data_IF_595034955360
#
_entry.id   IF_595034955360
#
_cell.length_a   1.000
_cell.length_b   1.000
_cell.length_c   1.000
_cell.angle_alpha   90.00
_cell.angle_beta   90.00
_cell.angle_gamma   90.00
#
_symmetry.space_group_name_H-M   'P 1'
#
loop_
_entity.id
_entity.type
_entity.pdbx_description
1 polymer ?
#
# COMPACT_ATOMS: atom_id res chain seq x y z
N UNK A 1 21.75 -11.93 -19.26
CA UNK A 1 20.77 -12.04 -18.27
C UNK A 1 20.45 -12.89 -17.41
N UNK A 2 20.59 -12.95 -16.30
CA UNK A 2 20.78 -14.47 -15.60
C UNK A 2 19.09 -13.80 -14.54
N UNK A 3 17.83 -14.82 -14.81
CA UNK A 3 16.70 -14.63 -13.96
C UNK A 3 16.88 -14.93 -12.67
N UNK A 4 16.13 -13.97 -11.38
CA UNK A 4 16.22 -14.55 -10.34
C UNK A 4 15.24 -15.40 -9.77
N UNK A 5 14.71 -15.93 -10.42
CA UNK A 5 13.57 -17.40 -10.52
C UNK A 5 12.13 -16.64 -9.66
N UNK A 6 12.59 -15.99 -8.76
CA UNK A 6 11.59 -15.01 -8.17
C UNK A 6 10.88 -13.94 -9.02
N UNK A 7 9.50 -13.57 -8.46
CA UNK A 7 8.42 -13.02 -8.79
C UNK A 7 9.18 -11.24 -8.20
N UNK A 8 8.61 -10.40 -8.98
CA UNK A 8 8.55 -8.85 -8.34
C UNK A 8 7.68 -8.80 -6.87
N UNK A 9 8.24 -8.88 -6.09
CA UNK A 9 7.63 -8.67 -4.58
C UNK A 9 8.29 -7.10 -3.93
N UNK A 10 7.41 -6.98 -3.13
CA UNK A 10 7.28 -5.83 -2.02
C UNK A 10 7.68 -6.46 -0.92
N UNK A 11 8.37 -5.75 0.06
CA UNK A 11 8.50 -5.78 1.50
C UNK A 11 7.18 -4.95 2.54
N UNK A 12 6.20 -5.82 3.12
CA UNK A 12 5.62 -5.56 4.01
C UNK A 12 5.37 -5.65 5.62
N UNK A 13 5.63 -4.71 5.85
CA UNK A 13 5.98 -4.45 7.52
C UNK A 13 6.58 -2.73 7.73
N UNK A 14 6.54 -2.68 8.76
CA UNK A 14 6.11 -1.45 9.87
C UNK A 14 7.21 -0.53 9.35
N UNK A 15 7.00 0.89 8.81
CA UNK A 15 7.59 1.73 7.85
C UNK A 15 7.51 2.08 6.23
N UNK A 16 6.56 1.19 5.90
CA UNK A 16 5.69 1.76 5.14
C UNK A 16 4.99 3.23 5.03
N UNK A 17 4.81 3.81 6.08
CA UNK A 17 3.77 5.09 5.88
C UNK A 17 4.94 5.87 6.17
N UNK A 18 4.40 7.22 5.82
CA UNK A 18 5.39 8.27 5.95
C UNK A 18 6.66 8.26 4.74
N UNK A 19 6.67 7.16 3.77
CA UNK A 19 7.71 6.57 3.05
C UNK A 19 7.11 7.37 1.59
N UNK A 20 8.28 7.56 0.67
CA UNK A 20 8.40 7.72 -0.52
C UNK A 20 9.30 7.17 -1.30
N UNK A 21 8.51 6.24 -2.05
CA UNK A 21 8.75 4.77 -2.57
C UNK A 21 8.54 5.29 -4.49
N UNK A 22 9.43 4.51 -5.05
CA UNK A 22 9.56 4.22 -6.80
C UNK A 22 8.60 3.47 -6.53
N UNK A 23 8.25 2.74 -8.23
CA UNK A 23 7.44 1.91 -8.78
C UNK A 23 7.91 0.22 -8.30
N UNK A 24 8.79 0.12 -7.89
CA UNK A 24 9.06 -1.16 -7.35
C UNK A 24 9.67 -1.25 -5.64
N UNK A 25 9.00 -0.23 -4.87
CA UNK A 25 9.38 -0.11 -3.62
C UNK A 25 10.67 0.33 -3.44
N UNK A 26 11.30 1.20 -4.03
CA UNK A 26 12.76 1.66 -3.32
C UNK A 26 12.89 2.89 -2.88
N UNK A 27 12.86 3.48 -1.53
CA UNK A 27 12.60 4.26 -1.12
C UNK A 27 13.53 5.30 -1.42
N UNK A 28 13.42 6.91 -2.17
CA UNK A 28 13.68 7.46 -2.89
C UNK A 28 14.59 8.41 -2.07
N UNK A 29 14.39 8.16 -0.47
CA UNK A 29 14.97 9.60 0.32
C UNK A 29 16.57 8.85 0.45
N UNK A 30 16.30 7.42 1.06
CA UNK A 30 17.79 6.62 1.29
C UNK A 30 18.32 6.70 -0.68
N UNK A 31 17.76 6.46 -1.48
CA UNK A 31 18.77 6.76 -2.66
C UNK A 31 18.94 7.99 -2.67
N UNK A 32 18.70 9.04 -2.68
CA UNK A 32 18.70 10.55 -3.13
C UNK A 32 20.15 10.58 -1.57
N UNK A 33 20.22 10.05 -0.71
CA UNK A 33 21.38 10.16 0.51
C UNK A 33 22.61 9.68 0.37
N UNK A 34 22.09 7.97 -0.88
CA UNK A 34 23.38 7.39 -1.58
C UNK A 34 23.84 7.64 -2.59
N UNK A 35 23.21 8.26 -3.72
CA UNK A 35 23.74 9.08 -4.95
C UNK A 35 23.97 10.07 -5.03
N UNK A 36 23.06 11.10 -4.08
CA UNK A 36 23.13 12.55 -4.34
C UNK A 36 21.81 12.62 -5.55
N UNK A 37 22.62 13.90 -5.98
CA UNK A 37 21.06 14.52 -7.31
C UNK A 37 20.65 13.46 -8.38
N UNK A 38 21.82 12.32 -8.74
CA UNK A 38 21.23 11.95 -9.60
C UNK A 38 21.52 10.09 -9.23
N UNK A 39 20.54 9.29 -9.70
CA UNK A 39 20.26 7.97 -9.84
C UNK A 39 21.19 7.22 -10.33
N UNK A 40 22.50 6.56 -9.79
CA UNK A 40 23.58 6.12 -9.67
C UNK A 40 23.18 4.74 -10.97
N UNK A 41 23.70 4.08 -11.72
CA UNK A 41 23.22 2.33 -11.77
C UNK A 41 24.20 1.84 -11.16
N UNK A 42 23.38 0.68 -10.50
CA UNK A 42 23.65 -0.85 -9.51
C UNK A 42 23.58 -0.11 -8.11
N UNK A 43 23.04 1.08 -7.76
CA UNK A 43 22.51 1.62 -6.58
C UNK A 43 21.25 0.21 -6.16
N UNK A 44 21.46 -0.27 -4.68
CA UNK A 44 20.56 -1.08 -3.98
C UNK A 44 20.42 -0.56 -2.65
N UNK A 45 19.13 -0.50 -2.07
CA UNK A 45 19.00 0.06 -1.32
C UNK A 45 17.74 -0.54 -0.34
N UNK A 46 17.55 -1.10 0.80
CA UNK A 46 16.39 -1.95 1.10
C UNK A 46 15.03 -1.38 0.94
N UNK A 47 14.02 -1.60 0.95
CA UNK A 47 13.00 -0.94 0.71
C UNK A 47 12.11 -0.54 2.38
N UNK A 48 12.53 -1.20 3.18
CA UNK A 48 12.61 -0.59 4.29
C UNK A 48 13.60 -0.61 5.19
N UNK A 49 13.66 0.45 6.23
CA UNK A 49 14.92 0.44 7.11
C UNK A 49 14.98 -0.64 7.95
N UNK A 50 16.12 -1.82 7.64
CA UNK A 50 16.11 -2.97 8.34
C UNK A 50 16.74 -3.11 9.82
N UNK A 51 17.71 -1.76 9.85
CA UNK A 51 18.16 -1.69 11.31
C UNK A 51 17.13 -0.99 12.63
N UNK A 52 16.42 -0.10 12.00
CA UNK A 52 15.39 0.34 12.90
C UNK A 52 14.58 -0.91 13.71
N UNK A 53 14.49 0.03 14.75
CA UNK A 53 13.75 -1.41 15.91
C UNK A 53 12.80 -0.65 16.26
N UNK A 54 11.68 -1.38 16.33
CA UNK A 54 10.11 -1.26 16.25
C UNK A 54 9.98 -1.72 18.17
N UNK A 55 8.96 -0.89 18.88
CA UNK A 55 9.00 -1.39 20.15
C UNK A 55 7.06 -2.55 19.62
N UNK A 56 7.74 -3.57 19.76
CA UNK A 56 6.73 -4.64 19.62
C UNK A 56 5.98 -5.62 20.50
N UNK A 57 4.38 -5.42 20.60
CA UNK A 57 3.40 -5.90 21.62
C UNK A 57 3.15 -7.54 20.84
N UNK A 58 3.44 -8.61 21.78
CA UNK A 58 3.09 -9.70 20.70
C UNK A 58 1.74 -10.44 21.57
N UNK A 59 1.03 -10.56 20.41
CA UNK A 59 0.03 -11.11 20.56
C UNK A 59 -0.42 -12.01 20.73
N UNK A 60 0.16 -13.19 20.59
CA UNK A 60 -0.28 -14.74 20.46
C UNK A 60 1.20 -15.24 20.93
N UNK A 61 0.75 -16.71 21.75
CA UNK A 61 1.11 -17.66 22.66
C UNK A 61 1.39 -18.85 22.44
N UNK A 62 2.80 -19.38 23.03
CA UNK A 62 2.90 -20.76 22.99
C UNK A 62 1.53 -21.89 22.95
N UNK A 63 1.39 -22.48 21.89
CA UNK A 63 0.61 -23.49 21.87
C UNK A 63 -0.80 -22.57 21.19
N UNK A 64 -0.83 -21.16 21.06
CA UNK A 64 -2.16 -20.72 20.50
C UNK A 64 -2.09 -21.61 18.71
N UNK A 65 -3.49 -21.63 17.98
CA UNK A 65 -3.37 -22.18 16.71
C UNK A 65 -3.88 -20.86 15.65
N UNK A 66 -2.74 -20.39 14.89
CA UNK A 66 -2.68 -19.79 14.20
C UNK A 66 -3.20 -20.21 12.47
N UNK A 67 -4.04 -18.91 12.27
CA UNK A 67 -4.80 -19.16 10.92
C UNK A 67 -3.92 -17.83 9.52
N UNK A 68 -4.30 -17.92 8.07
CA UNK A 68 -4.36 -17.24 7.44
C UNK A 68 -4.36 -15.65 8.26
N UNK A 69 -3.61 -14.72 7.95
CA UNK A 69 -4.87 -13.48 8.36
C UNK A 69 -4.75 -13.20 10.17
N UNK A 70 -4.05 -14.27 11.02
CA UNK A 70 -3.80 -14.31 12.26
C UNK A 70 -3.30 -13.10 12.73
N UNK A 71 -3.33 -12.22 13.97
CA UNK A 71 -2.18 -10.78 14.10
C UNK A 71 -1.54 -11.94 15.04
N UNK A 72 -0.19 -11.84 15.04
CA UNK A 72 0.96 -12.43 15.77
C UNK A 72 1.71 -10.99 16.58
N UNK A 73 1.51 -9.26 16.31
CA UNK A 73 1.93 -8.66 16.74
C UNK A 73 1.64 -7.56 16.63
N UNK A 74 1.51 -6.24 16.85
CA UNK A 74 0.93 -4.64 17.19
C UNK A 74 2.76 -4.30 17.50
N UNK A 75 2.47 -3.27 16.72
CA UNK A 75 3.86 -2.35 16.76
C UNK A 75 3.10 -0.93 16.22
N UNK A 76 3.40 0.19 16.71
CA UNK A 76 2.91 1.72 16.85
C UNK A 76 3.76 2.38 15.81
N UNK A 77 3.48 2.75 14.19
CA UNK A 77 4.19 2.76 12.99
C UNK A 77 4.35 4.34 13.06
N UNK A 78 2.82 4.79 13.58
CA UNK A 78 3.25 6.60 13.42
C UNK A 78 1.99 6.86 14.67
N UNK A 79 2.04 7.79 15.37
CA UNK A 79 1.00 8.48 16.20
C UNK A 79 -0.63 7.86 15.63
N UNK A 80 -0.85 8.17 14.57
CA UNK A 80 -2.32 7.11 14.47
C UNK A 80 -2.41 6.14 13.92
N UNK A 81 -1.58 5.31 13.26
CA UNK A 81 -1.69 4.16 12.86
C UNK A 81 -0.60 3.16 13.46
N UNK A 82 -1.43 1.99 14.05
CA UNK A 82 -0.78 0.72 14.93
C UNK A 82 -1.19 -0.50 13.63
N UNK A 83 0.46 -0.20 13.28
CA UNK A 83 0.87 -1.62 12.65
C UNK A 83 0.97 -2.87 13.17
N UNK A 84 -0.06 -3.67 12.62
CA UNK A 84 -0.54 -5.28 12.75
C UNK A 84 0.20 -6.48 12.11
N UNK A 85 1.30 -6.91 12.62
CA UNK A 85 1.98 -7.97 12.11
C UNK A 85 1.24 -9.34 11.53
N UNK A 86 0.99 -9.52 10.71
CA UNK A 86 -0.30 -10.89 10.16
C UNK A 86 0.84 -12.13 9.80
N UNK A 87 -0.36 -13.33 10.21
CA UNK A 87 0.58 -14.58 9.41
C UNK A 87 0.11 -14.46 7.87
N UNK A 88 0.69 -14.58 6.85
CA UNK A 88 0.99 -14.50 5.80
C UNK A 88 -0.34 -15.44 4.80
N UNK A 89 -1.09 -15.05 4.62
CA UNK A 89 -2.21 -15.36 3.75
C UNK A 89 -2.39 -16.74 3.01
N UNK A 90 -1.08 -16.72 2.13
CA UNK A 90 -0.85 -18.05 1.29
C UNK A 90 -0.04 -19.48 2.64
N UNK A 91 -0.37 -19.48 3.60
CA UNK A 91 0.05 -20.32 4.73
C UNK A 91 -1.12 -20.92 5.32
N UNK A 92 -1.44 -22.00 5.79
CA UNK A 92 -2.42 -22.55 6.33
C UNK A 92 -2.30 -22.57 7.57
N UNK A 93 -3.30 -23.51 8.34
CA UNK A 93 -3.42 -22.84 10.32
C UNK A 93 -2.14 -24.31 10.43
N UNK A 94 -1.40 -23.19 11.54
CA UNK A 94 -0.72 -23.76 12.10
C UNK A 94 -0.07 -23.76 13.88
N UNK A 95 0.30 -24.00 14.66
CA UNK A 95 0.58 -24.21 16.66
C UNK A 95 1.81 -23.26 16.36
N UNK A 96 1.32 -22.16 17.08
CA UNK A 96 2.83 -21.54 17.91
C UNK A 96 3.73 -22.17 18.69
N UNK A 97 4.75 -22.45 18.20
CA UNK A 97 5.37 -23.51 19.12
C UNK A 97 6.76 -22.57 19.87
N UNK A 98 6.86 -21.02 19.46
CA UNK A 98 7.50 -20.66 20.17
C UNK A 98 7.12 -18.95 19.90
N UNK A 99 6.74 -17.89 20.95
CA UNK A 99 6.66 -16.68 20.71
C UNK A 99 7.80 -16.15 21.81
N UNK A 100 8.57 -14.62 20.75
CA UNK A 100 9.40 -13.97 22.04
C UNK A 100 8.25 -13.04 22.47
N UNK A 101 9.28 -12.41 23.76
CA UNK A 101 8.62 -11.39 24.82
C UNK A 101 8.54 -10.39 23.83
N UNK A 102 7.48 -9.23 24.59
CA UNK A 102 7.36 -7.95 24.36
C UNK A 102 8.51 -7.27 23.93
N UNK A 103 9.22 -6.61 23.33
CA UNK A 103 10.34 -5.97 23.19
C UNK A 103 10.32 -5.26 21.55
N UNK A 104 11.82 -4.64 21.49
CA UNK A 104 12.37 -3.59 20.69
C UNK A 104 12.87 -4.83 19.68
N UNK A 105 12.29 -4.82 18.36
CA UNK A 105 12.50 -6.01 17.15
C UNK A 105 13.12 -5.14 16.31
N UNK A 106 14.08 -5.76 15.32
CA UNK A 106 14.12 -5.34 14.01
C UNK A 106 13.02 -5.63 12.98
N UNK A 107 12.45 -5.19 11.65
CA UNK A 107 11.40 -6.01 10.76
C UNK A 107 11.92 -7.66 10.17
N UNK A 108 13.47 -7.84 10.97
CA UNK A 108 13.74 -9.07 10.18
C UNK A 108 13.57 -9.86 10.75
N UNK A 109 13.97 -9.89 12.25
CA UNK A 109 14.15 -10.59 13.28
C UNK A 109 12.67 -11.78 13.66
N UNK A 110 13.14 -12.94 14.06
CA UNK A 110 11.87 -14.08 13.82
C UNK A 110 11.43 -13.70 15.48
N UNK A 111 10.24 -13.34 15.32
CA UNK A 111 9.57 -12.88 16.40
C UNK A 111 8.84 -13.82 16.89
N UNK A 112 8.02 -15.07 16.03
CA UNK A 112 7.43 -16.04 16.42
C UNK A 112 7.18 -16.97 15.74
N UNK A 113 7.48 -18.51 16.01
CA UNK A 113 8.05 -19.60 15.04
C UNK A 113 6.51 -20.76 14.93
N UNK A 114 6.23 -20.68 13.99
CA UNK A 114 4.75 -21.78 13.68
C UNK A 114 5.23 -23.15 13.30
N UNK A 115 4.59 -23.98 13.87
CA UNK A 115 4.26 -25.03 13.36
C UNK A 115 3.47 -25.80 12.17
N UNK A 116 3.15 -26.24 10.93
CA UNK A 116 2.25 -26.64 10.32
C UNK A 116 1.84 -28.25 10.83
N UNK A 117 0.75 -28.99 10.35
CA UNK A 117 0.94 -30.15 10.82
C UNK A 117 1.39 -31.24 9.94
N UNK A 118 2.09 -31.28 9.13
CA UNK A 118 3.13 -31.83 8.40
C UNK A 118 4.63 -32.00 9.17
N UNK A 119 4.81 -31.20 10.59
CA UNK A 119 5.91 -31.03 10.92
C UNK A 119 6.79 -29.78 10.63
N UNK A 120 6.52 -29.10 9.64
CA UNK A 120 7.65 -28.49 9.39
C UNK A 120 7.66 -27.12 9.79
N UNK A 121 8.18 -26.62 10.21
CA UNK A 121 8.20 -25.06 10.96
C UNK A 121 8.82 -23.97 10.18
N UNK A 122 8.18 -22.86 10.75
CA UNK A 122 8.45 -21.42 9.83
C UNK A 122 8.54 -20.41 11.00
N UNK A 123 9.61 -19.33 10.86
CA UNK A 123 10.10 -18.18 11.74
C UNK A 123 8.68 -16.98 10.89
N UNK A 124 8.48 -16.16 11.57
CA UNK A 124 7.65 -15.51 11.15
C UNK A 124 8.14 -13.82 11.82
N UNK A 125 8.26 -13.00 11.06
CA UNK A 125 9.18 -11.35 11.59
C UNK A 125 8.16 -10.63 11.52
N UNK A 126 8.38 -9.41 11.73
CA UNK A 126 7.29 -8.34 11.35
C UNK A 126 7.07 -7.87 10.32
N UNK A 127 7.80 -8.21 9.32
CA UNK A 127 8.09 -7.75 7.61
C UNK A 127 8.13 -9.37 7.10
N UNK A 128 6.89 -9.11 5.59
CA UNK A 128 6.66 -10.22 5.14
C UNK A 128 6.69 -9.96 3.50
N UNK A 129 7.57 -11.09 2.84
CA UNK A 129 7.74 -10.52 1.66
C UNK A 129 6.39 -11.10 0.16
N UNK A 130 5.73 -10.41 -0.31
CA UNK A 130 4.59 -10.69 -1.15
C UNK A 130 4.83 -9.93 -2.81
N UNK A 131 4.35 -10.63 -3.92
CA UNK A 131 4.77 -10.97 -4.92
C UNK A 131 3.39 -9.66 -5.86
N UNK A 132 4.01 -8.91 -6.17
CA UNK A 132 2.71 -7.87 -6.22
C UNK A 132 1.70 -8.25 -7.37
N UNK A 133 2.19 -9.29 -8.12
CA UNK A 133 0.89 -9.83 -9.28
C UNK A 133 0.08 -10.55 -8.10
N UNK A 134 0.33 -10.96 -7.47
CA UNK A 134 -0.89 -11.89 -6.67
C UNK A 134 -1.63 -10.81 -5.72
N UNK A 135 -3.35 -10.86 -5.86
CA UNK A 135 -3.70 -10.39 -5.06
C UNK A 135 -4.31 -11.31 -3.77
N UNK A 136 -3.77 -10.32 -2.53
CA UNK A 136 -4.47 -10.82 -1.10
C UNK A 136 -5.43 -11.08 -1.31
N UNK A 137 -5.72 -12.35 -0.77
CA UNK A 137 -7.31 -13.14 -0.46
C UNK A 137 -8.60 -12.50 0.81
N UNK A 138 -9.57 -12.45 0.40
CA UNK A 138 -10.53 -12.01 1.13
C UNK A 138 -11.31 -13.27 1.38
N UNK A 139 -11.88 -13.13 2.71
CA UNK A 139 -12.95 -13.78 3.39
C UNK A 139 -13.91 -13.77 3.02
N UNK A 140 -14.65 -12.48 2.86
CA UNK A 140 -16.19 -11.96 2.70
C UNK A 140 -16.46 -10.69 1.50
N UNK A 141 -16.96 -10.63 0.80
CA UNK A 141 -17.55 -9.52 0.41
C UNK A 141 -18.68 -8.91 0.68
N UNK A 142 -18.49 -7.33 1.07
CA UNK A 142 -19.59 -7.24 1.82
C UNK A 142 -20.12 -6.23 0.19
N UNK A 143 -21.22 -5.65 0.10
CA UNK A 143 -22.04 -4.57 -0.39
C UNK A 143 -21.61 -3.03 -0.19
N UNK A 144 -21.40 -2.97 -1.22
CA UNK A 144 -20.75 -1.35 -0.72
C UNK A 144 -22.43 -0.16 -0.30
N UNK A 145 -22.70 -0.12 0.78
CA UNK A 145 -23.98 0.69 0.90
C UNK A 145 -23.39 1.68 2.20
N UNK A 146 -21.83 1.55 2.85
CA UNK A 146 -21.17 2.45 3.43
C UNK A 146 -21.13 3.54 2.62
N UNK A 147 -21.28 5.25 2.35
CA UNK A 147 -20.86 6.18 1.91
C UNK A 147 -19.35 6.50 2.24
N UNK A 148 -18.28 7.00 1.32
CA UNK A 148 -17.26 8.17 1.75
C UNK A 148 -17.93 9.42 1.64
N UNK A 149 -17.22 9.97 3.05
CA UNK A 149 -17.71 11.05 3.05
C UNK A 149 -16.05 12.03 2.36
N UNK A 150 -16.43 12.41 1.44
CA UNK A 150 -15.15 13.51 0.94
C UNK A 150 -14.67 14.71 1.18
N UNK A 151 -15.62 15.27 1.84
CA UNK A 151 -16.00 16.55 2.51
C UNK A 151 -15.88 17.69 1.09
N UNK A 152 -16.46 17.29 -0.17
CA UNK A 152 -16.68 18.29 -1.04
C UNK A 152 -18.42 17.87 -1.28
N UNK A 153 -18.93 18.98 -1.21
CA UNK A 153 -20.65 19.08 -1.33
C UNK A 153 -21.14 18.81 -2.31
N UNK A 154 -20.49 18.52 -3.75
CA UNK A 154 -21.27 18.17 -4.80
C UNK A 154 -21.05 17.01 -4.89
N UNK A 155 -19.73 15.86 -4.49
CA UNK A 155 -19.30 14.84 -4.68
C UNK A 155 -20.50 13.89 -3.44
N UNK A 156 -20.51 14.18 -2.27
CA UNK A 156 -20.88 13.77 -1.24
C UNK A 156 -22.65 13.90 -1.58
N UNK A 157 -23.42 14.91 -2.27
CA UNK A 157 -24.62 15.04 -2.20
C UNK A 157 -24.92 14.48 -3.39
N UNK A 158 -24.61 14.55 -4.67
CA UNK A 158 -25.10 14.62 -5.90
C UNK A 158 -24.42 13.34 -6.52
N UNK A 159 -23.20 12.58 -6.45
CA UNK A 159 -22.50 11.91 -7.00
C UNK A 159 -21.55 10.91 -5.33
N UNK A 160 -22.09 10.43 -4.76
CA UNK A 160 -21.75 9.82 -3.54
C UNK A 160 -20.80 8.42 -4.15
N UNK A 161 -19.77 8.42 -3.19
CA UNK A 161 -18.73 7.36 -3.25
C UNK A 161 -18.68 6.43 -2.51
N UNK A 162 -18.90 5.31 -2.87
CA UNK A 162 -19.11 4.54 -1.48
C UNK A 162 -17.77 3.47 -0.96
N UNK A 163 -17.68 3.35 -0.11
CA UNK A 163 -16.38 2.78 0.99
C UNK A 163 -16.40 1.67 -0.27
N UNK A 164 -15.42 1.17 -0.37
CA UNK A 164 -14.84 -0.14 -1.06
C UNK A 164 -15.37 0.21 -3.08
N UNK A 165 -15.80 1.03 -3.11
CA UNK A 165 -16.05 1.76 -4.17
C UNK A 165 -15.06 2.27 -4.95
N UNK A 166 -15.27 2.33 -6.65
CA UNK A 166 -14.30 3.22 -7.70
C UNK A 166 -14.66 4.36 -7.92
N UNK A 167 -13.62 5.47 -8.18
CA UNK A 167 -14.39 6.48 -9.13
C UNK A 167 -13.41 7.24 -9.93
N UNK A 168 -13.94 7.40 -10.98
CA UNK A 168 -12.99 8.54 -11.80
C UNK A 168 -13.48 9.33 -12.33
N UNK A 169 -12.02 10.49 -12.29
CA UNK A 169 -11.88 12.00 -12.53
C UNK A 169 -11.75 12.21 -14.20
N UNK A 170 -12.90 12.02 -14.86
CA UNK A 170 -12.48 12.25 -15.91
C UNK A 170 -12.33 13.62 -16.43
N UNK A 171 -11.29 14.22 -17.40
CA UNK A 171 -11.34 15.58 -17.66
C UNK A 171 -9.94 15.70 -18.53
N UNK A 172 -10.11 16.48 -19.94
CA UNK A 172 -8.95 17.24 -20.09
C UNK A 172 -7.95 17.65 -19.46
N UNK A 173 -6.74 18.00 -20.37
CA UNK A 173 -5.42 18.77 -19.59
C UNK A 173 -6.30 20.30 -18.97
N UNK A 174 -5.65 19.91 -17.60
CA UNK A 174 -5.88 21.89 -16.75
C UNK A 174 -7.15 21.92 -16.24
N UNK A 175 -8.20 20.71 -16.58
CA UNK A 175 -9.69 20.76 -15.36
C UNK A 175 -9.76 20.66 -13.97
N UNK A 176 -8.54 20.82 -13.45
CA UNK A 176 -8.63 20.52 -12.14
C UNK A 176 -8.37 18.81 -11.69
N UNK A 177 -8.54 18.09 -12.37
CA UNK A 177 -8.17 16.75 -11.81
C UNK A 177 -6.96 16.01 -10.30
N UNK A 178 -5.63 16.78 -10.32
CA UNK A 178 -5.07 16.47 -10.04
C UNK A 178 -4.96 17.27 -8.69
N UNK A 179 -6.29 18.66 -8.79
CA UNK A 179 -6.50 19.43 -7.30
C UNK A 179 -7.70 18.75 -6.84
N UNK A 180 -8.64 17.93 -7.59
CA UNK A 180 -9.48 17.03 -6.98
C UNK A 180 -9.13 16.19 -6.41
N UNK A 181 -7.94 15.27 -6.44
CA UNK A 181 -7.84 14.28 -5.83
C UNK A 181 -7.33 14.60 -4.86
N UNK A 182 -6.26 15.44 -4.81
CA UNK A 182 -5.32 16.42 -3.59
C UNK A 182 -7.24 16.83 -2.44
N UNK A 183 -8.07 17.26 -3.02
CA UNK A 183 -8.89 17.83 -1.74
C UNK A 183 -9.30 16.56 -1.45
N UNK A 184 -9.76 15.32 -2.05
CA UNK A 184 -10.52 14.19 -1.41
C UNK A 184 -9.64 13.66 -0.53
N UNK A 185 -8.04 13.91 -0.66
CA UNK A 185 -7.44 12.96 0.03
C UNK A 185 -7.25 13.33 1.43
N UNK A 186 -7.48 15.02 1.20
CA UNK A 186 -6.82 15.82 2.57
C UNK A 186 -8.74 15.36 3.37
N UNK A 187 -9.46 15.68 2.68
CA UNK A 187 -11.01 15.82 3.62
C UNK A 187 -11.54 14.51 3.46
N UNK A 188 -11.34 13.47 2.89
CA UNK A 188 -12.32 11.71 2.99
C UNK A 188 -11.55 11.58 4.39
N UNK A 189 -12.74 10.68 4.89
CA UNK A 189 -13.22 9.89 6.16
C UNK A 189 -11.82 8.89 6.30
N UNK A 190 -11.38 8.41 4.97
CA UNK A 190 -10.36 7.22 4.67
C UNK A 190 -9.30 7.36 5.98
N UNK A 191 -8.79 6.03 6.39
CA UNK A 191 -7.77 6.26 7.53
C UNK A 191 -6.40 6.29 7.00
N UNK A 192 -6.06 5.74 5.71
CA UNK A 192 -4.29 5.57 5.21
C UNK A 192 -4.87 6.07 3.25
N UNK A 193 -3.87 6.71 3.15
CA UNK A 193 -4.17 7.14 1.84
C UNK A 193 -2.42 6.27 0.98
N UNK A 194 -2.90 6.01 0.11
CA UNK A 194 -1.87 5.75 -1.09
C UNK A 194 -1.90 6.51 -2.72
N UNK A 195 -1.06 7.52 -2.44
CA UNK A 195 -0.83 8.30 -3.87
C UNK A 195 0.23 7.25 -4.79
N UNK A 196 -0.04 7.40 -5.82
CA UNK A 196 0.12 6.77 -7.15
C UNK A 196 0.79 7.56 -7.76
N UNK A 197 1.74 8.46 -8.63
CA UNK A 197 1.97 9.33 -9.41
C UNK A 197 2.88 8.23 -10.42
N UNK A 198 2.00 7.81 -11.40
CA UNK A 198 2.37 6.96 -12.54
C UNK A 198 2.31 7.60 -13.88
N UNK A 199 3.85 7.96 -14.25
CA UNK A 199 4.43 8.81 -14.99
C UNK A 199 3.86 10.27 -14.93
N UNK A 200 4.08 11.07 -13.94
CA UNK A 200 3.74 12.12 -13.63
C UNK A 200 5.21 13.17 -14.00
N UNK A 201 4.82 14.05 -14.05
CA UNK A 201 5.81 14.82 -14.27
C UNK A 201 6.38 15.79 -13.10
N UNK A 202 7.39 15.79 -13.34
CA UNK A 202 8.40 15.78 -11.77
C UNK A 202 7.90 16.61 -10.97
N UNK A 203 7.96 18.10 -11.46
CA UNK A 203 7.29 19.42 -11.48
C UNK A 203 5.78 19.15 -10.02
N UNK A 204 4.96 18.27 -10.64
CA UNK A 204 3.64 17.88 -10.41
C UNK A 204 4.01 16.87 -8.80
N UNK A 205 4.50 16.06 -9.09
CA UNK A 205 4.98 15.00 -8.31
C UNK A 205 5.71 16.03 -7.04
N UNK A 206 6.40 17.20 -7.18
CA UNK A 206 7.35 18.07 -6.12
C UNK A 206 6.26 18.68 -5.39
N UNK A 207 5.56 18.93 -6.49
CA UNK A 207 3.75 19.88 -5.45
C UNK A 207 2.98 19.31 -4.32
N UNK A 208 3.08 17.53 -4.80
CA UNK A 208 2.03 16.89 -4.12
C UNK A 208 3.42 16.74 -3.13
N UNK A 209 4.16 16.09 -3.33
CA UNK A 209 5.27 16.39 -1.91
C UNK A 209 5.06 17.59 -0.88
N UNK A 210 5.02 18.64 -1.24
CA UNK A 210 5.38 19.84 -0.21
C UNK A 210 4.29 19.98 0.09
N UNK A 211 2.89 19.80 -1.01
CA UNK A 211 1.41 19.42 -0.25
C UNK A 211 1.65 18.91 0.80
N UNK A 212 1.53 17.81 0.38
CA UNK A 212 1.07 17.27 1.64
C UNK A 212 1.82 16.49 2.84
N UNK A 213 3.32 17.42 2.73
CA UNK A 213 4.82 17.66 3.73
C UNK A 213 4.09 18.54 5.13
N UNK A 214 3.32 19.60 4.20
CA UNK A 214 2.80 21.17 4.82
C UNK A 214 1.40 21.09 5.42
N UNK A 215 0.47 19.91 5.12
CA UNK A 215 -0.73 19.62 5.24
C UNK A 215 -0.65 19.16 6.78
N UNK A 216 -1.86 19.91 7.61
CA UNK A 216 -2.32 19.45 8.44
C UNK A 216 -3.49 18.21 8.21
N UNK A 217 -3.73 17.05 8.76
CA UNK A 217 -4.73 16.29 8.73
C UNK A 217 -5.74 16.66 9.62
N UNK A 218 -7.06 17.03 9.14
CA UNK A 218 -8.36 17.71 10.40
C UNK A 218 -8.90 16.76 11.20
N UNK A 219 -8.52 15.68 10.89
CA UNK A 219 -8.74 14.22 11.92
C UNK A 219 -7.84 14.45 12.86
N UNK A 220 -6.38 13.98 12.66
CA UNK A 220 -5.54 13.33 13.91
C UNK A 220 -4.45 14.95 14.36
N UNK A 221 -5.38 16.10 13.77
CA UNK A 221 -4.22 17.38 13.68
C UNK A 221 -2.48 17.43 13.53
N UNK A 222 -2.20 16.06 13.04
CA UNK A 222 -0.48 15.52 12.84
C UNK A 222 -0.59 16.35 11.59
N UNK A 223 0.34 15.38 10.93
CA UNK A 223 0.85 16.04 9.29
C UNK A 223 0.25 15.02 8.51
N UNK A 224 -0.26 15.32 6.75
CA UNK A 224 -1.17 14.54 6.29
C UNK A 224 0.18 12.75 5.99
N UNK A 225 1.41 13.28 5.98
CA UNK A 225 2.38 12.45 5.38
C UNK A 225 2.07 11.27 6.29
N UNK A 226 1.81 11.35 8.12
CA UNK A 226 1.95 10.20 9.13
C UNK A 226 0.61 9.59 8.72
N UNK A 227 -0.31 9.59 7.25
CA UNK A 227 -1.38 8.64 7.36
C UNK A 227 -1.09 8.16 5.66
N UNK A 228 -0.31 8.84 4.79
CA UNK A 228 0.71 8.63 3.36
C UNK A 228 1.38 7.84 3.08
N UNK A 229 1.01 7.27 2.23
CA UNK A 229 2.27 6.35 1.17
C UNK A 229 2.61 7.11 0.00
N UNK A 230 3.13 7.58 -0.37
CA UNK A 230 3.70 8.06 -1.74
C UNK A 230 4.16 7.35 -2.70
N UNK A 231 3.51 6.69 -4.04
CA UNK A 231 4.37 5.89 -4.77
C UNK A 231 5.11 6.99 -6.13
N UNK A 232 5.81 7.51 -6.02
CA UNK A 232 6.33 8.57 -6.83
C UNK A 232 7.05 8.22 -8.07
N UNK A 233 6.56 7.49 -9.64
CA UNK A 233 7.07 7.32 -10.60
C UNK A 233 6.89 8.34 -11.78
N UNK A 234 7.84 8.90 -11.75
CA UNK A 234 7.99 10.46 -13.08
C UNK A 234 8.20 9.54 -14.60
N UNK A 235 7.91 10.45 -15.00
CA UNK A 235 7.27 10.23 -16.97
C UNK A 235 8.80 9.82 -17.36
N UNK A 236 10.47 9.94 -16.84
CA UNK A 236 11.61 9.58 -17.11
C UNK A 236 12.05 8.38 -16.46
N UNK A 237 11.42 7.91 -15.81
CA UNK A 237 12.09 6.56 -15.44
C UNK A 237 11.42 5.48 -16.05
N UNK A 238 11.97 4.01 -15.85
CA UNK A 238 11.59 2.97 -17.11
C UNK A 238 10.10 2.89 -17.02
N UNK A 239 9.53 2.07 -17.93
CA UNK A 239 8.41 2.02 -18.47
C UNK A 239 7.54 0.79 -17.25
N UNK A 240 8.56 -0.28 -17.20
CA UNK A 240 8.53 -1.50 -16.34
C UNK A 240 8.38 -1.30 -14.51
N UNK A 241 9.13 -0.18 -14.20
CA UNK A 241 9.28 -0.09 -12.98
C UNK A 241 7.36 1.20 -13.13
N UNK A 242 7.08 1.99 -14.10
CA UNK A 242 5.89 2.10 -13.93
C UNK A 242 4.32 1.76 -13.66
N UNK A 243 4.55 0.41 -14.81
CA UNK A 243 3.80 -0.36 -14.61
C UNK A 243 3.94 -0.79 -13.74
N UNK A 244 4.58 -1.42 -12.67
CA UNK A 244 4.84 -1.85 -11.25
C UNK A 244 4.25 -1.23 -10.14
N UNK A 245 4.20 0.14 -10.28
CA UNK A 245 4.24 1.68 -9.42
C UNK A 245 2.25 0.77 -9.16
N UNK A 246 1.28 0.51 -10.05
CA UNK A 246 0.47 0.52 -9.72
C UNK A 246 -0.02 -0.91 -8.67
N UNK A 247 0.47 -1.72 -9.17
CA UNK A 247 0.69 -3.26 -8.54
C UNK A 247 0.95 -3.15 -6.83
N UNK A 248 2.41 -2.96 -7.00
CA UNK A 248 2.68 -2.11 -5.40
C UNK A 248 1.69 -1.09 -4.45
N UNK A 249 1.45 -0.24 -5.41
CA UNK A 249 0.06 0.59 -4.11
C UNK A 249 -0.81 -0.23 -4.22
N UNK A 250 -1.34 -1.06 -4.95
CA UNK A 250 -2.65 -2.07 -4.55
C UNK A 250 -2.25 -3.22 -3.64
N UNK A 251 -1.24 -3.45 -3.32
CA UNK A 251 -0.58 -4.56 -2.18
C UNK A 251 -0.25 -3.96 -1.69
N UNK A 252 0.38 -2.34 -1.27
CA UNK A 252 0.56 -1.93 0.27
C UNK A 252 -1.33 -1.87 0.64
N UNK A 253 -1.97 -1.22 -0.12
CA UNK A 253 -3.29 -1.05 0.21
C UNK A 253 -3.80 -2.18 0.81
N UNK A 254 -3.99 -3.78 -0.19
CA UNK A 254 -4.61 -4.23 0.38
C UNK A 254 -3.91 -5.12 2.07
N UNK A 255 -2.61 -4.89 2.06
CA UNK A 255 -1.96 -4.97 3.16
C UNK A 255 -2.60 -4.25 4.61
N UNK A 256 -2.44 -2.86 4.44
CA UNK A 256 -3.15 -2.13 5.47
C UNK A 256 -4.67 -2.12 5.50
N UNK A 257 -5.86 -2.99 4.53
CA UNK A 257 -7.05 -3.25 4.34
C UNK A 257 -6.88 -4.56 5.17
N UNK A 258 -6.15 -5.41 5.57
CA UNK A 258 -6.50 -6.54 6.40
C UNK A 258 -5.76 -6.34 7.44
N UNK A 259 -5.29 -5.30 7.89
CA UNK A 259 -5.69 -4.66 9.24
C UNK A 259 -6.46 -4.60 9.82
N UNK A 260 -7.53 -4.27 9.37
CA UNK A 260 -8.66 -3.32 9.34
C UNK A 260 -8.92 -1.86 9.25
N UNK A 261 -7.83 -0.92 8.42
CA UNK A 261 -8.15 0.42 7.93
C UNK A 261 -8.72 0.52 6.87
N UNK A 262 -9.68 1.81 6.73
CA UNK A 262 -9.90 2.40 5.56
C UNK A 262 -9.02 2.95 4.49
N UNK A 263 -8.93 2.40 3.73
CA UNK A 263 -7.25 2.66 2.45
C UNK A 263 -8.02 3.18 1.31
N UNK A 264 -7.82 4.19 0.31
CA UNK A 264 -7.93 5.47 -0.29
C UNK A 264 -6.89 5.01 -1.16
N UNK A 265 -6.93 4.58 -2.47
CA UNK A 265 -5.98 4.42 -3.35
C UNK A 265 -6.24 5.79 -4.35
N UNK A 266 -5.30 6.83 -4.41
CA UNK A 266 -5.21 7.73 -5.33
C UNK A 266 -4.46 7.51 -6.46
N UNK A 267 -5.20 7.05 -7.82
CA UNK A 267 -3.75 7.15 -8.91
C UNK A 267 -3.98 7.90 -9.85
N UNK A 268 -2.96 8.36 -10.89
CA UNK A 268 -2.33 9.73 -11.26
C UNK A 268 -2.73 8.81 -12.81
N UNK A 269 -3.47 9.14 -13.79
CA UNK A 269 -3.59 8.53 -15.31
C UNK A 269 -2.07 8.40 -16.20
N UNK A 270 -1.89 6.82 -16.70
CA UNK A 270 -1.13 6.38 -17.23
C UNK A 270 -0.71 7.63 -18.49
N UNK A 271 0.38 8.15 -18.51
CA UNK A 271 0.16 8.95 -20.00
C UNK A 271 0.70 8.04 -21.28
N UNK A 272 0.50 6.88 -21.37
CA UNK A 272 1.07 5.36 -22.35
C UNK A 272 0.49 4.67 -22.82
N UNK A 273 0.28 4.98 -24.34
CA UNK A 273 -0.52 4.51 -24.97
C UNK A 273 -1.20 2.74 -24.32
N UNK A 274 -2.51 3.00 -25.60
CA UNK A 274 -3.25 1.46 -25.22
C UNK A 274 -2.85 0.19 -24.94
N UNK A 275 -1.56 -0.24 -25.01
CA UNK A 275 -0.86 -1.26 -25.29
C UNK A 275 -0.72 -2.05 -23.89
N UNK A 276 0.11 -1.25 -22.91
CA UNK A 276 0.18 -1.46 -21.48
C UNK A 276 -0.89 -1.74 -21.00
N UNK A 277 -2.06 -1.60 -20.94
CA UNK A 277 -3.48 -2.15 -20.52
C UNK A 277 -4.11 -3.07 -21.01
N UNK A 278 -3.53 -3.54 -21.68
CA UNK A 278 -4.55 -5.28 -22.63
C UNK A 278 -3.73 -6.30 -21.31
N UNK A 279 -2.47 -5.91 -21.15
CA UNK A 279 -2.23 -6.71 -19.47
C UNK A 279 -3.07 -6.80 -18.35
N UNK A 280 -3.36 -5.57 -18.28
CA UNK A 280 -4.20 -5.57 -16.55
C UNK A 280 -5.26 -6.13 -16.52
N UNK A 281 -5.44 -6.44 -15.67
CA UNK A 281 -6.71 -7.16 -15.30
C UNK A 281 -7.85 -6.46 -15.43
N UNK A 282 -8.99 -7.38 -15.43
CA UNK A 282 -10.75 -6.66 -16.44
C UNK A 282 -11.05 -5.67 -15.89
N UNK A 283 -10.49 -5.92 -14.44
CA UNK A 283 -11.40 -4.43 -13.88
C UNK A 283 -10.45 -3.17 -13.78
N UNK A 284 -9.34 -3.38 -14.21
CA UNK A 284 -8.19 -1.65 -13.95
C UNK A 284 -8.79 -1.52 -15.93
N UNK A 285 -9.02 -2.44 -16.53
CA UNK A 285 -9.50 -2.04 -18.25
C UNK A 285 -10.89 -1.47 -18.06
N UNK A 286 -11.62 -1.87 -17.13
CA UNK A 286 -13.31 -0.62 -16.81
C UNK A 286 -12.65 0.76 -16.73
N UNK A 287 -11.75 1.01 -15.63
CA UNK A 287 -11.46 2.16 -14.75
C UNK A 287 -10.28 3.35 -15.58
N UNK A 288 -9.43 2.53 -16.09
CA UNK A 288 -8.56 2.95 -16.07
C UNK A 288 -8.31 3.60 -18.27
N UNK A 289 -9.29 3.80 -18.72
CA UNK A 289 -9.59 4.26 -20.06
C UNK A 289 -9.54 6.10 -20.16
N UNK A 290 -8.14 6.03 -19.96
CA UNK A 290 -8.06 8.25 -20.02
C UNK A 290 -8.24 8.83 -18.95
N UNK A 291 -8.21 8.52 -17.61
CA UNK A 291 -9.04 9.06 -16.42
C UNK A 291 -8.51 8.29 -15.62
N UNK A 292 -8.02 9.95 -14.34
CA UNK A 292 -7.68 9.57 -13.10
C UNK A 292 -8.48 8.74 -12.04
N UNK A 293 -8.00 7.73 -11.51
CA UNK A 293 -8.99 6.79 -10.62
C UNK A 293 -8.57 7.02 -9.35
N UNK A 294 -9.99 6.97 -8.37
CA UNK A 294 -9.76 7.56 -6.99
C UNK A 294 -10.68 5.16 -6.28
N UNK A 295 -9.66 4.58 -5.96
CA UNK A 295 -9.73 3.40 -5.33
C UNK A 295 -9.92 3.77 -3.93
N UNK A 296 -10.96 3.37 -3.20
CA UNK A 296 -11.46 2.91 -1.89
C UNK A 296 -11.58 1.82 -1.08
N UNK A 297 -10.65 1.12 -0.33
CA UNK A 297 -11.02 -0.06 0.14
C UNK A 297 -11.39 -0.02 1.48
N UNK A 298 -12.91 -0.52 2.04
CA UNK A 298 -13.07 -1.04 3.32
C UNK A 298 -12.59 -2.17 3.59
N UNK A 299 -12.54 -2.39 5.22
CA UNK A 299 -12.02 -3.59 5.65
C UNK A 299 -13.03 -4.67 5.69
N UNK A 300 -14.84 -4.01 5.81
CA UNK A 300 -15.72 -5.01 5.37
C UNK A 300 -16.30 -5.48 4.03
N UNK A 301 -15.28 -4.23 2.58
CA UNK A 301 -15.53 -4.88 1.32
C UNK A 301 -14.60 -5.01 0.81
N UNK A 302 -14.07 -6.65 1.12
CA UNK A 302 -12.87 -6.88 -0.01
C UNK A 302 -13.34 -7.04 -1.76
N UNK A 303 -12.35 -6.07 -1.87
CA UNK A 303 -12.16 -5.55 -3.37
C UNK A 303 -11.50 -6.84 -3.60
N UNK A 304 -11.71 -8.00 -4.13
CA UNK A 304 -11.42 -9.10 -5.17
C UNK A 304 -11.14 -8.79 -6.18
N UNK A 305 -10.10 -8.35 -7.01
CA UNK A 305 -9.90 -8.19 -8.78
C UNK A 305 -9.83 -9.72 -8.92
N UNK A 306 -11.89 -10.00 -8.73
CA UNK A 306 -11.70 -10.96 -9.60
C UNK A 306 -11.10 -11.35 -11.17
N UNK A 307 -10.15 -11.64 -11.53
CA UNK A 307 -10.00 -12.12 -12.88
C UNK A 307 -10.45 -13.21 -12.86
N UNK A 308 -11.74 -12.89 -13.20
CA UNK A 308 -12.61 -14.04 -14.21
C UNK A 308 -13.26 -13.65 -15.57
N UNK A 309 -12.28 -14.53 -16.31
CA UNK A 309 -12.61 -14.67 -17.66
C UNK A 309 -12.96 -13.27 -18.33
#
# INVERSE_FOLDING_TARGET
>A
MIGTGDAISVLLGPGIIHNIFDGIQRPLEEIAKASGKYISRGVSVDSLDTEKKWNTHITVKEGDVVGPGSVIAETQETDSILHKSMVPPNLTEATVIHAASDGAYTILEPIVTIQFADGTTKDLALAQKWPIRIPRPTHKRFPASVPLVTGQRILDTLFPIAKGGTAAVPGGFGTGKTMTQHQIAKWSDADIIIYIGCGERGNEMTQVLEDFSKLIDPKSGNLMMDRTTLIANTSNMPVAAREASIYTGVTLAEYYRDMGYDVAIMQTPLPVGQKLFENCPAVWRKCLQRKVSLHIWHPSCPHSMNVQE
#
